data_IF_224807147728
#
_entry.id   IF_224807147728
#
_cell.length_a   1.000
_cell.length_b   1.000
_cell.length_c   1.000
_cell.angle_alpha   90.00
_cell.angle_beta   90.00
_cell.angle_gamma   90.00
#
_symmetry.space_group_name_H-M   'P 1'
#
loop_
_entity.id
_entity.type
_entity.pdbx_description
1 polymer ?
#
# COMPACT_ATOMS: atom_id res chain seq x y z
N UNK A 1 11.75 21.92 -57.31
CA UNK A 1 13.18 22.14 -56.54
C UNK A 1 12.80 22.15 -55.43
N UNK A 2 13.78 21.22 -53.96
CA UNK A 2 13.56 21.49 -52.64
C UNK A 2 12.45 21.52 -51.72
N UNK A 3 12.10 21.09 -50.68
CA UNK A 3 13.15 20.11 -50.24
C UNK A 3 12.19 20.28 -48.45
N UNK A 4 11.93 18.78 -48.01
CA UNK A 4 11.50 18.56 -46.48
C UNK A 4 11.71 19.37 -45.16
N UNK A 5 10.54 19.93 -44.43
CA UNK A 5 11.52 19.31 -43.25
C UNK A 5 10.16 19.22 -42.35
N UNK A 6 9.87 18.09 -41.89
CA UNK A 6 9.08 17.46 -40.68
C UNK A 6 9.45 17.92 -39.23
N UNK A 7 8.54 18.13 -38.70
CA UNK A 7 8.59 18.39 -37.10
C UNK A 7 8.17 17.79 -36.32
N UNK A 8 8.19 15.99 -36.21
CA UNK A 8 7.56 15.47 -35.48
C UNK A 8 7.76 15.59 -33.86
N UNK A 9 6.85 15.79 -33.37
CA UNK A 9 6.38 16.55 -31.72
C UNK A 9 6.78 15.19 -30.64
N UNK A 10 7.50 14.60 -31.05
CA UNK A 10 7.94 12.97 -29.87
C UNK A 10 9.19 13.99 -29.07
N UNK A 11 8.28 13.99 -27.86
CA UNK A 11 8.63 14.87 -26.29
C UNK A 11 7.94 14.27 -25.39
N UNK A 12 8.71 13.04 -24.43
CA UNK A 12 8.77 12.57 -23.31
C UNK A 12 6.86 12.60 -22.60
N UNK A 13 6.66 11.49 -22.72
CA UNK A 13 5.79 10.55 -21.66
C UNK A 13 6.98 10.21 -20.57
N UNK A 14 7.66 10.95 -19.35
CA UNK A 14 7.97 10.56 -18.35
C UNK A 14 7.29 9.66 -17.52
N UNK A 15 7.43 8.46 -17.83
CA UNK A 15 6.96 7.38 -17.48
C UNK A 15 7.45 7.77 -15.82
N UNK A 16 6.75 7.74 -14.69
CA UNK A 16 7.02 8.00 -13.31
C UNK A 16 7.06 6.89 -13.03
N UNK A 17 8.87 6.40 -13.22
CA UNK A 17 9.64 5.46 -12.24
C UNK A 17 9.26 5.71 -10.97
N UNK A 18 8.11 5.20 -10.45
CA UNK A 18 8.35 4.75 -8.55
C UNK A 18 9.58 4.36 -8.12
N UNK A 19 10.61 5.37 -7.33
CA UNK A 19 11.60 4.58 -7.39
C UNK A 19 11.37 3.14 -6.43
N UNK A 20 12.81 2.30 -7.05
CA UNK A 20 13.00 0.64 -6.16
C UNK A 20 12.63 1.05 -4.95
N UNK A 21 11.49 0.01 -4.62
CA UNK A 21 11.15 -0.37 -3.58
C UNK A 21 11.95 -1.30 -2.42
N UNK A 22 13.09 -0.68 -1.46
CA UNK A 22 13.61 -1.44 -0.64
C UNK A 22 13.21 -1.80 0.60
N UNK A 23 13.75 -3.06 0.87
CA UNK A 23 12.95 -3.52 1.98
C UNK A 23 12.92 -5.27 1.84
N UNK A 24 13.14 -5.94 2.62
CA UNK A 24 13.38 -7.37 2.29
C UNK A 24 11.24 -8.20 2.56
N UNK A 25 10.50 -7.14 2.57
CA UNK A 25 9.40 -7.46 2.83
C UNK A 25 8.45 -6.62 2.06
N UNK A 26 7.75 -7.68 1.33
CA UNK A 26 6.78 -6.97 -0.06
C UNK A 26 5.66 -6.92 0.25
N UNK A 27 4.90 -5.77 0.20
CA UNK A 27 3.79 -5.85 0.18
C UNK A 27 3.01 -4.41 -0.73
N UNK A 28 2.27 -5.40 -1.33
CA UNK A 28 1.08 -4.52 -1.87
C UNK A 28 0.23 -4.01 -1.58
N UNK A 29 -0.43 -2.61 -2.09
CA UNK A 29 -1.78 -1.56 -1.37
C UNK A 29 -2.65 -1.88 -1.74
N UNK A 30 -3.86 -2.49 -1.06
CA UNK A 30 -4.87 -2.69 -1.69
C UNK A 30 -5.92 -1.29 -1.54
N UNK A 31 -6.25 -0.90 -0.64
CA UNK A 31 -6.73 0.75 -0.36
C UNK A 31 -5.79 1.14 0.90
N UNK A 32 -6.30 2.71 0.99
CA UNK A 32 -5.67 3.84 1.94
C UNK A 32 -7.09 3.85 2.71
N UNK A 33 -7.12 3.98 3.86
CA UNK A 33 -8.07 4.07 4.94
C UNK A 33 -8.09 5.60 5.75
N UNK A 34 -8.91 6.31 6.13
CA UNK A 34 -8.52 7.57 6.78
C UNK A 34 -8.39 7.01 8.20
N UNK A 35 -7.37 7.76 9.12
CA UNK A 35 -6.88 7.53 10.14
C UNK A 35 -6.89 8.46 11.16
N UNK A 36 -7.08 8.54 12.65
CA UNK A 36 -7.36 9.92 13.37
C UNK A 36 -5.67 10.79 13.00
N UNK A 37 -5.09 9.94 12.94
CA UNK A 37 -3.78 10.70 12.26
C UNK A 37 -2.84 9.55 11.39
N UNK A 38 -3.04 10.53 10.28
CA UNK A 38 -2.30 10.23 8.98
C UNK A 38 -3.61 9.17 8.00
N UNK A 39 -3.02 8.45 8.11
CA UNK A 39 -3.70 7.13 7.03
C UNK A 39 -3.63 5.70 7.48
N UNK A 40 -3.88 4.87 7.25
CA UNK A 40 -4.24 3.10 7.38
C UNK A 40 -3.56 2.78 6.05
N UNK A 41 -2.74 1.75 5.98
CA UNK A 41 -2.93 1.26 4.60
C UNK A 41 -3.01 -0.34 4.85
N UNK A 42 -3.75 -0.46 4.20
CA UNK A 42 -4.73 -2.19 4.28
C UNK A 42 -3.31 -2.46 3.00
N UNK A 43 -2.94 -3.52 3.49
CA UNK A 43 -2.12 -4.31 2.36
C UNK A 43 -1.70 -5.73 2.19
N UNK A 44 -1.29 -6.22 0.99
CA UNK A 44 -1.18 -7.78 0.83
C UNK A 44 0.27 -7.85 0.97
N UNK A 45 0.80 -8.66 1.97
CA UNK A 45 2.42 -9.20 1.80
C UNK A 45 2.49 -10.43 1.50
N UNK A 46 3.13 -10.04 0.09
CA UNK A 46 3.22 -11.18 -0.99
C UNK A 46 4.41 -12.31 -0.53
N UNK A 47 5.51 -11.98 0.20
CA UNK A 47 6.88 -12.46 0.10
C UNK A 47 6.93 -13.22 2.04
N UNK A 48 5.74 -12.98 2.46
CA UNK A 48 6.24 -13.64 4.13
C UNK A 48 4.76 -13.40 4.65
N UNK A 49 4.34 -14.21 4.18
CA UNK A 49 2.45 -15.31 4.57
C UNK A 49 2.59 -14.61 6.26
N UNK A 50 3.16 -14.95 6.64
CA UNK A 50 3.61 -15.09 8.30
C UNK A 50 3.06 -13.69 9.20
N UNK A 51 2.76 -12.35 8.36
CA UNK A 51 2.62 -11.50 8.74
C UNK A 51 0.98 -11.19 8.62
N UNK A 52 0.71 -11.54 7.85
CA UNK A 52 -0.99 -11.07 7.75
C UNK A 52 -1.75 -12.60 7.86
N UNK A 53 -3.09 -12.33 7.63
CA UNK A 53 -4.21 -13.07 7.95
C UNK A 53 -5.09 -13.06 6.56
N UNK A 54 -5.48 -14.02 6.28
CA UNK A 54 -6.44 -14.08 5.40
C UNK A 54 -7.83 -13.00 5.59
N UNK A 55 -8.21 -12.20 4.74
CA UNK A 55 -9.18 -11.56 5.01
C UNK A 55 -10.19 -10.97 3.56
N UNK A 56 -11.48 -11.04 3.97
CA UNK A 56 -12.80 -10.57 3.14
C UNK A 56 -12.52 -8.87 3.39
N UNK A 57 -12.08 -7.91 2.67
CA UNK A 57 -12.07 -6.69 2.73
C UNK A 57 -13.51 -5.97 1.99
N UNK A 58 -14.02 -5.06 3.28
CA UNK A 58 -15.06 -4.29 2.38
C UNK A 58 -14.78 -2.93 2.22
N UNK A 59 -15.42 -2.25 1.13
CA UNK A 59 -15.44 -0.94 1.23
C UNK A 59 -16.46 -0.83 0.30
N UNK A 60 -17.01 0.91 1.27
CA UNK A 60 -18.20 1.39 0.65
C UNK A 60 -19.36 0.76 0.87
N UNK A 61 -19.26 -0.44 2.05
CA UNK A 61 -20.49 -1.50 2.04
C UNK A 61 -20.18 -2.58 1.05
N UNK A 62 -19.25 -2.27 0.10
CA UNK A 62 -18.90 -3.43 -0.91
C UNK A 62 -18.21 -4.13 -0.24
N UNK A 63 -18.48 -5.80 -0.61
CA UNK A 63 -16.77 -6.25 -1.05
C UNK A 63 -16.00 -6.31 -2.02
N UNK A 64 -14.73 -6.07 -1.85
CA UNK A 64 -13.32 -5.37 -2.25
C UNK A 64 -13.09 -6.29 -2.78
N UNK A 65 -12.62 -7.73 -1.69
CA UNK A 65 -12.04 -9.04 -2.49
C UNK A 65 -11.57 -9.57 -1.25
N UNK A 66 -11.25 -10.57 -0.96
CA UNK A 66 -10.58 -11.52 -0.26
C UNK A 66 -9.01 -11.69 -0.44
N UNK A 67 -8.19 -11.26 0.28
CA UNK A 67 -6.68 -11.49 0.38
C UNK A 67 -5.93 -12.61 0.99
N UNK A 68 -5.09 -13.65 1.01
CA UNK A 68 -4.81 -14.46 1.42
C UNK A 68 -3.72 -14.06 3.11
N UNK A 69 -3.17 -12.49 3.15
CA UNK A 69 -1.96 -12.10 4.03
C UNK A 69 -2.58 -10.75 3.89
N UNK A 70 -2.93 -10.31 4.53
CA UNK A 70 -3.69 -8.81 5.12
C UNK A 70 -3.23 -8.30 6.34
N UNK A 71 -2.64 -7.20 6.37
CA UNK A 71 -1.91 -5.90 7.48
C UNK A 71 -2.27 -5.16 7.29
N UNK A 72 -2.41 -4.37 8.17
CA UNK A 72 -2.90 -2.91 8.06
C UNK A 72 -1.61 -2.02 8.72
N UNK A 73 -0.60 -0.84 7.81
CA UNK A 73 0.36 -0.06 8.38
C UNK A 73 -0.18 1.24 8.97
N UNK A 74 0.49 1.35 9.84
CA UNK A 74 0.06 2.99 10.06
C UNK A 74 1.03 3.76 9.38
N UNK A 75 0.70 4.54 8.83
CA UNK A 75 0.88 5.43 8.25
C UNK A 75 0.77 7.21 8.92
N UNK A 76 1.19 7.60 9.65
CA UNK A 76 0.51 8.81 10.41
C UNK A 76 1.19 10.40 9.90
N UNK A 77 2.63 9.69 8.99
CA UNK A 77 3.08 10.69 8.20
C UNK A 77 2.92 10.92 6.56
N UNK A 78 2.03 9.94 6.41
CA UNK A 78 1.36 9.84 4.76
C UNK A 78 2.64 9.57 3.70
N UNK A 79 3.51 8.58 4.22
CA UNK A 79 4.51 8.59 3.62
C UNK A 79 4.20 7.76 2.49
N UNK A 80 3.28 6.48 2.11
CA UNK A 80 2.85 5.71 1.11
C UNK A 80 1.72 5.97 0.06
N UNK A 81 0.99 7.39 0.73
CA UNK A 81 0.45 8.11 0.00
C UNK A 81 0.63 7.83 -1.78
N UNK A 82 -0.33 6.71 -2.26
CA UNK A 82 -0.76 6.99 -3.67
C UNK A 82 0.88 6.00 -4.49
N UNK A 83 1.47 5.47 -2.85
CA UNK A 83 2.06 4.05 -3.59
C UNK A 83 1.29 2.75 -3.58
N UNK A 84 1.83 1.93 -4.64
CA UNK A 84 0.84 0.66 -5.02
C UNK A 84 1.88 -0.76 -4.19
N UNK A 85 3.36 -0.21 -3.53
CA UNK A 85 3.98 -1.33 -2.68
C UNK A 85 4.27 -0.21 -2.20
N UNK A 86 4.44 -1.25 -0.54
CA UNK A 86 5.48 -0.52 0.19
C UNK A 86 6.58 -1.75 0.60
N UNK A 87 7.51 -0.96 0.90
CA UNK A 87 8.96 -2.26 1.51
C UNK A 87 9.09 -1.91 2.46
N UNK A 88 9.34 -2.60 3.43
CA UNK A 88 9.87 -2.51 4.94
C UNK A 88 10.77 -3.53 5.06
N UNK A 89 11.90 -3.54 6.24
CA UNK A 89 12.52 -4.40 7.30
C UNK A 89 12.09 -4.48 8.89
N UNK A 90 12.00 -3.50 8.74
CA UNK A 90 11.94 -3.33 10.33
C UNK A 90 10.43 -2.49 10.94
N UNK A 91 9.57 -3.18 11.37
CA UNK A 91 8.55 -3.39 12.16
C UNK A 91 7.89 -3.23 13.43
N UNK A 92 7.14 -2.46 14.33
CA UNK A 92 6.56 -3.34 15.28
C UNK A 92 4.89 -3.82 15.34
N UNK A 93 4.61 -4.58 16.04
CA UNK A 93 3.13 -5.02 15.94
C UNK A 93 2.12 -4.26 16.97
N UNK A 94 1.32 -3.07 16.54
CA UNK A 94 0.60 -2.45 17.40
C UNK A 94 -0.43 -3.41 17.96
N UNK A 95 -0.79 -3.18 19.06
CA UNK A 95 -1.93 -3.38 19.70
C UNK A 95 -3.26 -3.13 18.84
N UNK A 96 -4.59 -4.07 19.02
CA UNK A 96 -5.76 -3.83 18.19
C UNK A 96 -6.39 -2.74 18.97
N UNK A 97 -6.99 -1.67 18.60
CA UNK A 97 -7.58 -0.27 19.02
C UNK A 97 -9.26 -1.25 20.11
N UNK A 98 -9.17 -0.58 21.09
CA UNK A 98 -10.47 -1.15 21.53
C UNK A 98 -11.15 -0.84 20.73
N UNK A 99 -12.00 0.33 20.35
CA UNK A 99 -13.16 0.82 19.38
C UNK A 99 -12.73 0.21 18.13
N UNK A 100 -12.11 -0.89 17.38
CA UNK A 100 -12.13 -0.93 16.51
C UNK A 100 -13.07 -1.64 15.71
N UNK A 101 -13.78 -1.67 14.35
CA UNK A 101 -14.56 -3.17 13.78
C UNK A 101 -14.04 -4.01 13.79
N UNK A 102 -15.03 -5.16 14.43
CA UNK A 102 -14.95 -6.37 14.60
C UNK A 102 -13.65 -7.92 13.37
N UNK A 103 -14.22 -6.93 12.46
CA UNK A 103 -13.97 -7.35 10.91
C UNK A 103 -12.51 -7.42 10.91
N UNK A 104 -11.61 -5.82 11.24
CA UNK A 104 -10.19 -5.56 11.64
C UNK A 104 -9.44 -5.60 12.42
N UNK A 105 -10.00 -6.50 13.80
CA UNK A 105 -10.02 -6.64 15.29
C UNK A 105 -8.43 -7.96 14.59
N UNK A 106 -8.67 -8.54 13.65
CA UNK A 106 -7.74 -9.91 13.45
C UNK A 106 -6.79 -9.68 12.30
N UNK A 107 -6.70 -8.29 11.81
CA UNK A 107 -5.80 -7.95 10.86
C UNK A 107 -4.67 -7.29 11.75
N UNK A 108 -3.41 -8.00 11.48
CA UNK A 108 -2.33 -7.74 11.86
C UNK A 108 -2.02 -6.28 11.83
N UNK A 109 -1.78 -5.01 12.94
CA UNK A 109 -1.24 -4.12 12.35
C UNK A 109 0.14 -3.32 13.19
N UNK A 110 0.95 -2.89 11.80
CA UNK A 110 2.38 -2.31 12.03
C UNK A 110 2.25 -0.80 12.07
N UNK A 111 3.29 -0.89 12.61
CA UNK A 111 4.15 0.55 12.46
C UNK A 111 5.69 0.24 11.94
N UNK A 112 5.99 0.59 10.61
CA UNK A 112 7.03 0.98 10.01
C UNK A 112 7.72 1.50 10.78
N UNK A 113 9.53 1.24 10.91
CA UNK A 113 10.34 1.94 12.17
C UNK A 113 11.65 2.11 10.88
N UNK A 114 11.77 1.71 10.22
CA UNK A 114 13.17 1.78 9.24
C UNK A 114 12.74 1.94 7.62
#
# INVERSE_FOLDING_TARGET
MRSSLFYALAGLLASACSAPCTGHIEATVLYFKQAPRGQFVYANVLNKPDLGTQQTLTREDKEYGTFPHVIIIEDPEMKYRGQRTVCFDEFSKQPAPADIDLREKEIPRLKITN
#
